data_IF_063572347693
#
_entry.id   IF_063572347693
#
_cell.length_a   1.000
_cell.length_b   1.000
_cell.length_c   1.000
_cell.angle_alpha   90.00
_cell.angle_beta   90.00
_cell.angle_gamma   90.00
#
_symmetry.space_group_name_H-M   'P 1'
#
loop_
_entity.id
_entity.type
_entity.pdbx_description
1 polymer ?
#
# COMPACT_ATOMS: atom_id res chain seq x y z
N UNK A 1 -3.91 -14.91 19.14
CA UNK A 1 -4.62 -14.51 20.68
C UNK A 1 -5.64 -15.80 19.91
N UNK A 2 -6.02 -15.71 18.43
CA UNK A 2 -7.22 -16.95 18.12
C UNK A 2 -6.58 -17.29 17.26
N UNK A 3 -6.30 -18.58 17.73
CA UNK A 3 -5.59 -19.40 16.63
C UNK A 3 -6.09 -20.25 15.79
N UNK A 4 -7.93 -20.62 15.60
CA UNK A 4 -8.57 -21.07 15.22
C UNK A 4 -9.63 -20.20 14.35
N UNK A 5 -9.38 -18.72 14.84
CA UNK A 5 -10.30 -18.09 14.17
C UNK A 5 -10.39 -17.90 12.41
N UNK A 6 -11.40 -17.83 11.79
CA UNK A 6 -11.78 -17.85 10.18
C UNK A 6 -11.66 -16.33 10.36
N UNK A 7 -11.23 -15.80 9.36
CA UNK A 7 -11.28 -14.37 8.98
C UNK A 7 -11.87 -14.28 8.04
N UNK A 8 -12.50 -13.51 7.78
CA UNK A 8 -13.54 -12.59 6.53
C UNK A 8 -12.95 -11.24 6.08
N UNK A 9 -12.30 -11.18 5.43
CA UNK A 9 -11.75 -9.48 4.43
C UNK A 9 -13.17 -8.97 4.00
N UNK A 10 -13.99 -7.84 4.56
CA UNK A 10 -14.33 -7.09 3.60
C UNK A 10 -14.01 -5.96 3.12
N UNK A 11 -13.83 -6.17 1.61
CA UNK A 11 -13.37 -5.15 0.42
C UNK A 11 -13.85 -4.21 -0.96
N UNK A 12 -13.58 -3.63 -0.97
CA UNK A 12 -14.15 -2.80 -1.95
C UNK A 12 -13.74 -3.59 -3.28
N UNK A 13 -14.58 -3.95 -4.44
CA UNK A 13 -14.53 -4.43 -5.43
C UNK A 13 -13.16 -4.71 -6.16
N UNK A 14 -12.66 -3.23 -6.11
CA UNK A 14 -11.08 -3.36 -6.86
C UNK A 14 -9.92 -3.67 -6.25
N UNK A 15 -10.44 -3.82 -4.80
CA UNK A 15 -9.65 -4.56 -3.71
C UNK A 15 -9.47 -5.45 -3.24
N UNK A 16 -10.35 -6.37 -3.90
CA UNK A 16 -10.53 -7.90 -3.68
C UNK A 16 -9.56 -8.70 -3.74
N UNK A 17 -8.68 -8.63 -5.30
CA UNK A 17 -7.55 -9.37 -5.08
C UNK A 17 -6.13 -9.20 -4.14
N UNK A 18 -5.96 -7.69 -4.04
CA UNK A 18 -5.08 -7.38 -2.99
C UNK A 18 -5.70 -8.31 -1.33
N UNK A 19 -6.92 -7.90 -1.65
CA UNK A 19 -7.24 -8.67 0.14
C UNK A 19 -7.09 -10.43 0.13
N UNK A 20 -6.90 -10.85 -1.20
CA UNK A 20 -7.03 -12.71 -1.42
C UNK A 20 -5.52 -12.48 -1.62
N UNK A 21 -4.94 -11.62 -1.55
CA UNK A 21 -3.53 -11.97 -1.58
C UNK A 21 -2.39 -12.09 0.18
N UNK A 22 -3.70 -11.94 0.83
CA UNK A 22 -3.06 -11.91 2.18
C UNK A 22 -3.19 -13.06 3.26
N UNK A 23 -2.25 -13.48 3.54
CA UNK A 23 -2.07 -15.19 3.24
C UNK A 23 -2.72 -15.31 5.20
N UNK A 24 -3.26 -14.49 5.93
CA UNK A 24 -3.96 -14.88 6.91
C UNK A 24 -5.35 -14.62 6.76
N UNK A 25 -6.12 -14.30 5.67
CA UNK A 25 -7.16 -14.17 5.35
C UNK A 25 -8.10 -15.21 4.92
N UNK A 26 -9.04 -15.83 5.54
CA UNK A 26 -9.56 -17.50 4.92
C UNK A 26 -10.21 -16.65 3.97
N UNK A 27 -10.87 -16.05 3.76
CA UNK A 27 -12.34 -15.54 2.71
C UNK A 27 -12.06 -13.91 2.28
N UNK A 28 -12.58 -13.70 1.29
CA UNK A 28 -12.48 -12.33 0.95
C UNK A 28 -13.66 -11.64 0.34
N UNK A 29 -14.89 -11.17 1.09
CA UNK A 29 -16.11 -10.75 0.47
C UNK A 29 -15.78 -9.44 0.27
N UNK A 30 -16.66 -8.97 -1.16
CA UNK A 30 -16.92 -8.03 -1.81
C UNK A 30 -18.13 -7.25 -1.59
N UNK A 31 -17.86 -5.91 -0.79
CA UNK A 31 -18.84 -4.84 -0.47
C UNK A 31 -19.40 -4.47 -1.62
N UNK A 32 -20.93 -4.48 -1.76
CA UNK A 32 -21.73 -3.64 -2.68
C UNK A 32 -21.79 -2.04 -2.84
N UNK A 33 -20.36 -1.53 -2.27
CA UNK A 33 -20.51 -0.07 -1.89
C UNK A 33 -20.95 0.70 -3.04
N UNK A 34 -21.17 0.22 -4.30
CA UNK A 34 -21.61 1.62 -5.64
C UNK A 34 -23.33 1.33 -5.88
N UNK A 35 -23.57 -0.21 -5.16
CA UNK A 35 -25.16 -0.72 -5.04
C UNK A 35 -26.16 0.67 -4.23
N UNK A 36 -27.37 0.90 -4.65
CA UNK A 36 -27.84 1.39 -3.63
C UNK A 36 -28.71 0.41 -2.16
N UNK A 37 -28.64 1.29 -1.17
CA UNK A 37 -29.75 0.49 -0.17
C UNK A 37 -30.26 -0.16 -0.70
N UNK A 38 -31.26 0.28 -1.04
CA UNK A 38 -32.59 -0.37 -1.76
C UNK A 38 -32.19 -1.22 -2.71
N UNK A 39 -31.45 -1.73 -3.28
CA UNK A 39 -31.71 -2.41 -4.64
C UNK A 39 -31.59 -4.06 -4.25
N UNK A 40 -31.75 -4.65 -4.81
CA UNK A 40 -32.16 -6.22 -4.69
C UNK A 40 -30.00 -7.01 -4.37
N UNK A 41 -29.67 -6.37 -5.26
CA UNK A 41 -28.09 -6.74 -4.54
C UNK A 41 -27.28 -6.33 -3.45
N UNK A 42 -27.65 -5.28 -2.81
CA UNK A 42 -27.13 -5.03 -1.54
C UNK A 42 -28.32 -5.78 -0.24
N UNK A 43 -29.27 -6.31 -1.05
CA UNK A 43 -30.34 -6.89 0.49
C UNK A 43 -30.00 -8.15 0.50
N UNK A 44 -29.47 -9.11 -1.09
CA UNK A 44 -28.78 -10.33 -0.95
C UNK A 44 -27.78 -10.55 -0.03
N UNK A 45 -26.60 -9.57 -0.92
CA UNK A 45 -25.12 -9.59 0.19
C UNK A 45 -25.52 -9.09 1.68
N UNK A 46 -26.37 -8.76 2.69
CA UNK A 46 -26.97 -8.09 3.77
C UNK A 46 -26.99 -9.58 3.75
N UNK A 47 -28.08 -10.63 3.64
CA UNK A 47 -28.79 -11.48 4.05
C UNK A 47 -27.75 -12.81 3.52
N UNK A 48 -26.86 -12.71 2.84
CA UNK A 48 -25.55 -13.49 2.73
C UNK A 48 -24.43 -13.20 3.99
N UNK A 49 -24.20 -12.08 4.54
CA UNK A 49 -23.50 -11.62 5.65
C UNK A 49 -23.91 -11.68 6.99
N UNK A 50 -25.54 -12.17 7.04
CA UNK A 50 -26.46 -12.99 8.03
C UNK A 50 -26.33 -13.96 7.87
N UNK A 51 -25.86 -14.78 7.00
CA UNK A 51 -26.28 -16.27 7.17
C UNK A 51 -25.44 -16.69 8.02
N UNK A 52 -24.00 -16.98 8.21
CA UNK A 52 -23.75 -17.19 9.38
C UNK A 52 -22.88 -16.39 10.37
N UNK A 53 -23.48 -15.88 11.32
CA UNK A 53 -23.43 -14.56 12.38
C UNK A 53 -21.71 -14.68 12.81
N UNK A 54 -21.24 -14.04 12.80
CA UNK A 54 -19.85 -12.87 13.11
C UNK A 54 -20.05 -13.33 14.66
N UNK A 55 -18.65 -14.06 15.07
CA UNK A 55 -18.36 -13.63 16.76
C UNK A 55 -18.18 -12.19 16.68
N UNK A 56 -17.09 -11.32 16.10
CA UNK A 56 -16.74 -10.56 16.02
C UNK A 56 -16.75 -9.68 14.69
N UNK A 57 -17.39 -8.31 14.69
CA UNK A 57 -16.68 -7.21 13.37
C UNK A 57 -16.11 -6.47 14.00
N UNK A 58 -14.57 -5.92 12.84
CA UNK A 58 -14.03 -4.77 13.34
C UNK A 58 -13.90 -3.88 12.50
N UNK A 59 -14.42 -2.67 12.34
CA UNK A 59 -14.52 -1.73 11.01
C UNK A 59 -12.90 -0.36 11.13
N UNK A 60 -12.21 -0.94 10.31
CA UNK A 60 -10.20 -0.45 10.55
C UNK A 60 -10.34 0.90 9.61
N UNK A 61 -11.51 1.49 9.37
CA UNK A 61 -11.77 2.61 8.36
C UNK A 61 -12.06 3.71 9.37
N UNK A 62 -10.53 4.62 10.08
CA UNK A 62 -10.65 5.76 10.60
C UNK A 62 -12.11 6.87 10.11
N UNK A 63 -12.35 6.74 8.78
CA UNK A 63 -13.70 7.82 8.04
C UNK A 63 -14.25 7.11 7.51
N UNK A 64 -14.55 5.52 8.38
CA UNK A 64 -15.67 4.66 8.20
C UNK A 64 -16.82 5.40 7.61
N UNK A 65 -17.00 5.01 6.34
CA UNK A 65 -18.04 5.76 5.83
C UNK A 65 -19.09 4.89 6.10
N UNK A 66 -20.73 5.76 6.81
CA UNK A 66 -21.90 5.63 7.26
C UNK A 66 -21.72 4.07 6.90
N UNK A 67 -22.24 3.40 5.17
CA UNK A 67 -22.18 2.62 4.71
C UNK A 67 -21.48 1.32 5.37
N UNK A 68 -19.86 1.48 5.45
CA UNK A 68 -19.19 0.24 6.37
C UNK A 68 -19.36 0.16 7.77
N UNK A 69 -20.40 1.30 8.04
CA UNK A 69 -20.65 0.96 9.87
C UNK A 69 -21.60 0.61 9.93
N UNK A 70 -22.31 0.80 9.00
CA UNK A 70 -23.97 -0.28 8.34
C UNK A 70 -24.09 -1.71 8.58
N UNK A 71 -23.01 -1.65 7.56
CA UNK A 71 -22.36 -3.46 6.81
C UNK A 71 -22.01 -4.48 8.34
N UNK A 72 -21.01 -2.96 8.95
CA UNK A 72 -20.70 -3.57 10.16
C UNK A 72 -21.73 -4.29 11.35
N UNK A 73 -22.69 -3.06 11.23
CA UNK A 73 -24.16 -3.44 12.46
C UNK A 73 -25.04 -4.33 11.94
N UNK A 74 -25.32 -4.44 10.39
CA UNK A 74 -25.77 -5.33 9.98
C UNK A 74 -25.29 -6.77 10.03
N UNK A 75 -23.63 -7.14 9.68
CA UNK A 75 -23.47 -7.90 9.66
C UNK A 75 -23.96 -9.02 10.77
N UNK A 76 -24.86 -8.75 11.71
CA UNK A 76 -25.33 -9.89 12.89
C UNK A 76 -24.26 -9.88 13.99
N UNK A 77 -22.94 -9.51 14.55
CA UNK A 77 -21.78 -10.03 14.89
C UNK A 77 -22.32 -9.56 16.18
N UNK A 78 -21.56 -10.47 17.27
CA UNK A 78 -22.16 -10.69 18.59
C UNK A 78 -21.22 -9.12 19.26
N UNK A 79 -20.05 -9.10 18.77
CA UNK A 79 -18.77 -7.95 19.50
C UNK A 79 -18.76 -7.28 17.35
N UNK A 80 -19.04 -5.69 17.43
CA UNK A 80 -18.47 -4.68 17.02
C UNK A 80 -17.61 -3.73 17.32
N UNK A 81 -16.88 -3.59 16.87
CA UNK A 81 -15.71 -3.03 17.40
C UNK A 81 -15.74 -1.72 15.97
N UNK A 82 -15.42 -0.45 16.58
CA UNK A 82 -15.04 0.79 15.29
C UNK A 82 -14.62 1.84 16.47
N UNK A 83 -14.44 3.10 15.34
CA UNK A 83 -14.24 4.38 16.21
C UNK A 83 -14.97 5.15 16.66
N UNK A 84 -15.26 5.85 17.77
CA UNK A 84 -16.44 6.51 17.96
C UNK A 84 -17.14 7.65 16.87
N UNK A 85 -18.19 7.56 16.83
CA UNK A 85 -19.39 8.69 16.06
C UNK A 85 -19.96 9.19 17.11
N UNK A 86 -20.24 10.27 16.76
CA UNK A 86 -21.61 10.75 16.86
C UNK A 86 -23.06 10.83 16.84
N UNK A 87 -23.32 9.99 15.90
CA UNK A 87 -24.77 9.64 15.33
C UNK A 87 -24.17 8.58 15.17
N UNK A 88 -23.47 7.27 15.53
CA UNK A 88 -23.71 5.51 15.25
C UNK A 88 -23.80 4.49 16.24
N UNK A 89 -24.70 3.79 16.28
CA UNK A 89 -25.09 2.81 17.06
C UNK A 89 -24.08 1.30 16.50
N UNK A 90 -24.08 1.74 15.43
CA UNK A 90 -22.85 -0.16 14.75
C UNK A 90 -22.71 -0.69 15.39
N UNK A 91 -21.86 0.03 16.42
CA UNK A 91 -20.52 -0.29 16.91
C UNK A 91 -21.12 -0.90 18.57
N UNK A 92 -20.39 -1.68 19.61
CA UNK A 92 -21.02 -1.77 20.68
C UNK A 92 -19.83 -1.84 21.58
N UNK A 93 -18.64 -1.49 21.09
CA UNK A 93 -17.26 -1.41 21.51
C UNK A 93 -16.63 -0.01 20.67
N UNK A 94 -16.41 1.01 21.27
CA UNK A 94 -15.67 2.20 20.39
C UNK A 94 -14.50 2.67 21.05
N UNK A 95 -13.22 2.81 20.34
CA UNK A 95 -12.03 3.22 20.26
C UNK A 95 -12.45 5.18 20.29
N UNK A 96 -11.98 6.22 21.16
CA UNK A 96 -12.08 7.29 20.58
C UNK A 96 -10.74 7.40 19.71
N UNK A 97 -10.92 8.03 18.69
CA UNK A 97 -9.90 8.49 17.73
C UNK A 97 -8.76 9.59 18.30
N UNK A 98 -7.27 9.36 18.18
CA UNK A 98 -6.31 10.43 18.83
C UNK A 98 -6.48 11.01 17.75
N UNK A 99 -5.60 12.60 18.19
CA UNK A 99 -5.28 13.60 17.39
C UNK A 99 -5.67 12.83 15.98
N UNK A 100 -5.35 13.94 14.80
CA UNK A 100 -5.05 13.94 13.59
C UNK A 100 -4.00 13.41 12.98
N UNK A 101 -3.22 14.08 13.99
CA UNK A 101 -1.41 14.29 13.74
C UNK A 101 -0.86 12.31 14.27
N UNK A 102 -1.48 11.24 14.93
CA UNK A 102 -1.28 10.33 15.50
C UNK A 102 -1.11 9.51 14.13
N UNK A 103 0.12 8.69 13.75
CA UNK A 103 0.20 7.38 13.19
C UNK A 103 -0.68 6.86 12.77
N UNK A 104 -1.39 6.71 11.64
CA UNK A 104 -2.56 6.16 11.36
C UNK A 104 -2.87 4.35 11.81
N UNK A 105 -1.77 3.93 11.27
CA UNK A 105 -1.38 2.49 12.12
C UNK A 105 -1.79 2.33 13.38
N UNK A 106 -1.39 2.92 14.24
CA UNK A 106 -1.44 2.70 15.53
C UNK A 106 -2.73 3.29 16.06
N UNK A 107 -3.82 3.95 15.02
CA UNK A 107 -4.88 3.85 15.51
C UNK A 107 -5.65 2.66 15.52
N UNK A 108 -5.52 2.70 14.11
CA UNK A 108 -6.11 1.00 14.09
C UNK A 108 -5.56 -0.44 14.62
N UNK A 109 -4.90 -0.43 15.49
CA UNK A 109 -4.21 -1.02 16.60
C UNK A 109 -5.38 -0.98 17.59
N UNK A 110 -5.16 0.13 17.77
CA UNK A 110 -5.78 0.54 19.06
C UNK A 110 -6.93 -0.19 19.21
N UNK A 111 -8.39 -0.11 18.16
CA UNK A 111 -9.35 -1.21 17.84
C UNK A 111 -8.94 -3.00 18.49
N UNK A 112 -7.41 -3.24 18.19
CA UNK A 112 -7.18 -4.41 18.34
C UNK A 112 -6.85 -4.85 19.61
N UNK A 113 -6.04 -3.72 20.10
CA UNK A 113 -5.86 -3.67 21.71
C UNK A 113 -7.15 -3.89 22.81
N UNK A 114 -8.46 -2.81 22.39
CA UNK A 114 -9.53 -3.46 22.79
C UNK A 114 -9.75 -5.38 23.27
N UNK A 115 -9.30 -5.79 22.41
CA UNK A 115 -9.67 -7.57 22.19
C UNK A 115 -8.96 -7.96 23.30
N UNK A 116 -7.81 -6.96 23.64
CA UNK A 116 -6.71 -7.67 24.53
C UNK A 116 -5.60 -8.48 23.70
N UNK A 117 -5.68 -8.26 22.86
CA UNK A 117 -4.17 -8.66 21.78
C UNK A 117 -3.45 -7.07 21.67
N UNK A 118 -2.24 -7.39 22.45
CA UNK A 118 -0.84 -6.27 21.64
C UNK A 118 -0.33 -6.79 20.59
N UNK A 119 -0.62 -5.95 19.25
CA UNK A 119 0.06 -6.13 18.24
C UNK A 119 1.80 -6.44 18.48
N UNK A 120 1.98 -7.32 17.71
CA UNK A 120 3.71 -7.70 17.66
C UNK A 120 3.95 -7.48 15.91
N UNK A 121 5.07 -7.53 15.63
CA UNK A 121 5.42 -7.16 14.58
C UNK A 121 5.40 -5.74 13.44
N UNK A 122 6.66 -5.43 13.13
CA UNK A 122 6.14 -4.79 11.50
C UNK A 122 5.24 -4.92 10.52
N UNK A 123 4.34 -4.11 9.81
CA UNK A 123 3.29 -4.09 8.85
C UNK A 123 4.09 -4.69 7.78
N UNK A 124 4.33 -6.01 7.47
CA UNK A 124 5.03 -6.30 6.52
C UNK A 124 3.59 -7.19 5.68
N UNK A 125 4.03 -7.32 4.68
CA UNK A 125 3.20 -8.16 3.41
C UNK A 125 4.07 -8.64 2.15
N UNK A 126 3.42 -9.68 1.79
CA UNK A 126 4.36 -10.80 0.95
C UNK A 126 2.75 -10.96 -0.39
N UNK A 127 3.34 -10.84 -1.24
CA UNK A 127 2.57 -11.52 -1.89
C UNK A 127 2.89 -13.19 -2.84
N UNK A 128 2.21 -14.28 -2.91
CA UNK A 128 2.61 -15.31 -3.37
C UNK A 128 3.46 -15.67 -4.55
N UNK A 129 4.66 -16.35 -3.80
CA UNK A 129 5.90 -16.05 -4.91
C UNK A 129 5.73 -16.51 -6.34
N UNK A 130 4.41 -17.46 -6.52
CA UNK A 130 3.97 -17.91 -8.03
C UNK A 130 3.69 -17.03 -8.57
N UNK A 131 2.71 -15.74 -8.43
CA UNK A 131 2.19 -14.86 -8.56
C UNK A 131 2.86 -13.87 -8.90
N UNK A 132 3.68 -13.91 -7.99
CA UNK A 132 4.69 -12.48 -8.35
C UNK A 132 6.40 -12.82 -8.78
N UNK A 133 6.43 -13.69 -9.38
CA UNK A 133 7.36 -14.33 -9.96
C UNK A 133 6.61 -14.34 -11.61
N UNK A 134 5.40 -14.94 -12.08
CA UNK A 134 4.96 -14.49 -13.03
C UNK A 134 5.05 -13.81 -13.89
N UNK A 135 4.73 -12.15 -12.73
CA UNK A 135 4.32 -10.94 -13.40
C UNK A 135 5.75 -10.36 -13.57
N UNK A 136 6.88 -10.71 -12.36
CA UNK A 136 7.96 -9.90 -13.05
C UNK A 136 8.52 -10.12 -13.91
N UNK A 137 8.80 -11.92 -14.23
CA UNK A 137 9.18 -12.23 -15.57
C UNK A 137 8.62 -12.13 -16.90
N UNK A 138 7.22 -11.72 -16.69
CA UNK A 138 6.63 -11.21 -17.52
C UNK A 138 6.90 -9.45 -18.16
N UNK A 139 7.27 -8.84 -17.19
CA UNK A 139 7.27 -7.21 -17.41
C UNK A 139 8.65 -6.59 -16.94
N UNK A 140 9.15 -7.85 -16.66
CA UNK A 140 10.82 -7.35 -16.06
C UNK A 140 12.20 -7.95 -16.55
N UNK A 141 11.26 -8.57 -17.64
CA UNK A 141 12.10 -9.02 -18.32
C UNK A 141 12.74 -8.71 -19.36
N UNK A 142 14.10 -9.53 -20.08
CA UNK A 142 15.13 -8.72 -20.71
C UNK A 142 16.07 -7.22 -20.23
N UNK A 143 15.45 -6.32 -20.63
CA UNK A 143 16.15 -5.30 -20.48
C UNK A 143 16.04 -4.84 -18.61
N UNK A 144 15.20 -5.22 -18.51
CA UNK A 144 14.68 -5.01 -16.61
C UNK A 144 15.30 -6.05 -16.21
N UNK A 145 16.16 -6.96 -16.23
CA UNK A 145 16.45 -8.33 -15.32
C UNK A 145 17.92 -7.86 -15.11
N UNK A 146 18.12 -6.43 -15.80
CA UNK A 146 20.03 -6.42 -14.91
C UNK A 146 19.28 -5.00 -14.94
N UNK A 147 20.18 -4.57 -13.35
CA UNK A 147 20.82 -3.29 -12.92
C UNK A 147 19.51 -3.20 -12.16
N UNK A 148 19.73 -1.66 -11.64
CA UNK A 148 18.90 -1.47 -10.73
C UNK A 148 17.08 -0.67 -11.59
N UNK A 149 16.25 -1.20 -11.29
CA UNK A 149 15.04 -0.60 -11.37
C UNK A 149 14.63 0.28 -10.53
N UNK A 150 14.10 1.49 -11.05
CA UNK A 150 13.44 2.39 -9.49
C UNK A 150 11.99 2.57 -10.00
N UNK A 151 10.99 2.17 -9.37
CA UNK A 151 9.61 2.64 -9.65
C UNK A 151 9.42 3.82 -9.05
N UNK A 152 8.62 5.18 -9.94
CA UNK A 152 7.87 6.27 -9.96
C UNK A 152 6.86 6.02 -10.18
N UNK A 153 6.12 6.41 -9.09
CA UNK A 153 4.96 6.89 -8.71
C UNK A 153 4.17 7.81 -9.03
N UNK A 154 3.52 8.41 -10.53
CA UNK A 154 2.92 9.50 -10.82
C UNK A 154 1.53 9.65 -10.53
N UNK A 155 0.85 8.85 -9.68
CA UNK A 155 -0.42 9.06 -8.79
C UNK A 155 -0.81 10.66 -8.03
N UNK A 156 -1.99 10.22 -7.89
CA UNK A 156 -2.89 11.59 -7.30
C UNK A 156 -3.78 12.23 -8.28
N UNK A 157 -3.67 12.51 -9.36
CA UNK A 157 -4.50 13.21 -10.36
C UNK A 157 -4.50 14.99 -10.40
N UNK A 158 -4.56 15.38 -11.21
CA UNK A 158 -4.75 16.74 -11.65
C UNK A 158 -4.36 17.30 -10.47
N UNK A 159 -3.69 18.23 -9.76
CA UNK A 159 -3.54 19.16 -9.05
C UNK A 159 -2.98 18.71 -7.49
N UNK A 160 -3.00 17.49 -7.30
CA UNK A 160 -2.31 16.92 -5.59
C UNK A 160 -0.99 16.17 -5.97
N UNK A 161 -0.41 16.30 -7.09
CA UNK A 161 1.05 15.70 -6.94
C UNK A 161 1.64 16.23 -7.75
N UNK A 162 2.83 15.50 -8.30
CA UNK A 162 4.29 15.83 -8.95
C UNK A 162 3.37 16.53 -10.49
N UNK A 163 3.55 17.36 -11.17
CA UNK A 163 3.40 18.06 -12.36
C UNK A 163 4.16 17.46 -13.52
N UNK A 164 3.61 17.66 -14.94
CA UNK A 164 4.88 16.99 -15.88
C UNK A 164 6.54 17.19 -15.96
N UNK A 165 6.73 18.26 -16.06
CA UNK A 165 7.66 18.83 -15.60
C UNK A 165 8.44 17.71 -14.55
N UNK A 166 8.61 18.12 -14.08
CA UNK A 166 8.89 17.53 -12.27
C UNK A 166 8.98 16.44 -12.63
N UNK A 167 8.07 15.34 -13.05
CA UNK A 167 8.15 13.92 -13.40
C UNK A 167 9.10 13.69 -14.34
N UNK A 168 9.30 14.91 -15.51
CA UNK A 168 9.98 14.24 -16.59
C UNK A 168 11.34 14.94 -16.26
N UNK A 169 11.58 15.40 -15.39
CA UNK A 169 12.98 15.53 -14.38
C UNK A 169 13.53 14.83 -13.91
N UNK A 170 12.72 14.06 -13.15
CA UNK A 170 12.98 12.83 -12.18
C UNK A 170 13.38 11.43 -13.00
N UNK A 171 12.35 11.28 -13.54
CA UNK A 171 12.22 9.94 -14.94
C UNK A 171 14.04 10.41 -15.47
N UNK A 172 14.15 11.78 -15.82
CA UNK A 172 15.36 11.92 -16.69
C UNK A 172 16.59 11.27 -15.83
N UNK A 173 16.91 11.99 -14.38
CA UNK A 173 17.47 11.50 -13.21
C UNK A 173 17.81 10.06 -13.07
N UNK A 174 16.44 9.39 -13.26
CA UNK A 174 16.81 7.59 -12.85
C UNK A 174 17.76 7.47 -13.73
N UNK A 175 17.50 7.69 -15.19
CA UNK A 175 17.86 6.87 -16.34
C UNK A 175 19.09 7.41 -16.59
N UNK A 176 19.47 8.67 -16.28
CA UNK A 176 21.13 9.43 -16.15
C UNK A 176 22.22 8.55 -15.36
N UNK A 177 21.37 7.96 -13.96
CA UNK A 177 22.52 6.72 -13.19
C UNK A 177 22.20 5.48 -14.01
N UNK A 178 21.87 5.23 -14.89
CA UNK A 178 21.48 3.51 -15.90
C UNK A 178 20.69 3.12 -15.23
N UNK A 179 19.89 3.48 -14.40
CA UNK A 179 18.89 2.96 -13.99
C UNK A 179 17.62 2.61 -14.75
N UNK A 180 16.79 1.89 -14.61
CA UNK A 180 15.45 1.84 -15.62
C UNK A 180 14.23 2.23 -14.48
N UNK A 181 13.08 2.52 -15.71
CA UNK A 181 11.98 3.46 -14.47
C UNK A 181 11.10 2.73 -14.67
N UNK A 182 10.23 2.07 -13.85
CA UNK A 182 8.66 1.21 -13.93
C UNK A 182 8.17 2.76 -13.62
N UNK A 183 6.61 3.16 -14.14
CA UNK A 183 5.76 4.32 -13.76
C UNK A 183 4.78 3.38 -13.29
N UNK A 184 3.96 3.75 -12.33
CA UNK A 184 2.89 3.49 -12.47
C UNK A 184 2.14 4.67 -12.50
N UNK A 185 0.90 4.37 -13.10
CA UNK A 185 0.21 5.46 -13.25
C UNK A 185 -1.35 5.17 -13.53
N UNK A 186 -2.30 6.20 -12.71
CA UNK A 186 -3.57 6.20 -13.19
C UNK A 186 -4.41 6.34 -14.36
N UNK A 187 -5.18 6.30 -14.97
CA UNK A 187 -5.88 6.93 -16.23
C UNK A 187 -5.85 8.29 -17.16
N UNK A 188 -5.84 9.05 -15.17
CA UNK A 188 -5.39 10.82 -15.57
C UNK A 188 -4.01 11.01 -15.81
N UNK A 189 -3.18 10.17 -15.84
CA UNK A 189 -1.61 10.33 -16.25
C UNK A 189 -1.34 9.86 -17.68
N UNK A 190 -2.02 9.08 -18.07
CA UNK A 190 -1.71 8.73 -19.55
C UNK A 190 -1.17 9.34 -20.53
N UNK A 191 -1.50 10.50 -20.25
CA UNK A 191 -0.83 11.44 -21.55
C UNK A 191 0.67 11.83 -20.81
N UNK A 192 0.99 12.07 -19.67
CA UNK A 192 2.13 11.79 -19.42
C UNK A 192 3.02 10.68 -19.51
N UNK A 193 2.69 9.58 -19.17
CA UNK A 193 3.09 8.38 -19.48
C UNK A 193 3.34 8.48 -21.15
N UNK A 194 2.68 8.91 -22.05
CA UNK A 194 2.65 8.60 -23.12
C UNK A 194 4.24 9.39 -23.55
N UNK A 195 4.28 10.76 -23.30
CA UNK A 195 5.34 11.52 -23.37
C UNK A 195 6.73 10.46 -22.77
N UNK A 196 6.79 10.52 -21.52
CA UNK A 196 7.92 9.65 -21.11
C UNK A 196 8.41 8.55 -21.50
N UNK A 197 7.07 7.72 -22.45
CA UNK A 197 7.65 6.60 -22.76
C UNK A 197 8.25 6.62 -23.96
N UNK A 198 7.60 7.66 -25.01
CA UNK A 198 7.97 7.94 -25.98
C UNK A 198 9.96 9.21 -26.34
N UNK A 199 9.84 9.34 -24.69
CA UNK A 199 11.17 10.21 -24.55
C UNK A 199 12.30 9.14 -23.85
N UNK A 200 12.21 8.15 -23.42
CA UNK A 200 13.46 7.69 -23.05
C UNK A 200 12.99 6.05 -23.68
N UNK A 201 12.29 5.49 -24.38
CA UNK A 201 11.98 4.22 -25.03
C UNK A 201 11.80 3.25 -24.15
N UNK A 202 12.80 2.51 -24.36
CA UNK A 202 13.21 0.72 -23.91
C UNK A 202 13.52 0.65 -22.25
N UNK A 203 13.79 2.18 -22.10
CA UNK A 203 14.43 2.22 -20.53
C UNK A 203 13.19 2.51 -19.22
N UNK A 204 12.08 2.48 -20.44
CA UNK A 204 10.45 3.01 -18.91
C UNK A 204 9.68 1.69 -19.42
N UNK A 205 9.30 1.42 -18.37
CA UNK A 205 7.95 0.36 -18.81
C UNK A 205 6.84 1.33 -17.80
N UNK A 206 5.74 1.49 -18.45
CA UNK A 206 4.94 1.75 -18.22
C UNK A 206 3.77 0.83 -17.37
N UNK A 207 3.14 0.38 -15.97
CA UNK A 207 2.15 0.02 -15.87
C UNK A 207 0.97 0.47 -14.91
N UNK A 208 -0.33 0.49 -15.48
CA UNK A 208 -1.57 0.77 -15.15
C UNK A 208 -1.90 0.38 -13.87
N UNK A 209 -2.35 1.04 -12.99
CA UNK A 209 -2.59 0.94 -11.46
C UNK A 209 -4.31 0.24 -11.59
N UNK A 210 -4.55 -0.85 -12.13
CA UNK A 210 -5.74 -0.71 -12.14
C UNK A 210 -5.83 -2.34 -11.18
N UNK A 211 -4.50 -2.85 -10.95
CA UNK A 211 -4.45 -4.27 -9.78
C UNK A 211 -3.28 -3.92 -8.92
N UNK A 212 -3.82 -3.88 -7.69
CA UNK A 212 -2.50 -3.11 -6.67
C UNK A 212 -1.59 -4.54 -6.47
N UNK A 213 -1.99 -5.94 -6.52
CA UNK A 213 -1.54 -7.08 -6.32
C UNK A 213 -0.75 -6.95 -7.67
N UNK A 214 -0.80 -6.58 -8.98
CA UNK A 214 0.23 -6.70 -9.81
C UNK A 214 1.13 -5.58 -9.63
N UNK A 215 1.00 -4.29 -8.89
CA UNK A 215 1.37 -3.39 -8.54
C UNK A 215 2.53 -3.92 -7.46
N UNK A 216 2.26 -4.34 -6.38
CA UNK A 216 3.26 -5.31 -5.35
C UNK A 216 4.12 -6.21 -6.34
N UNK A 217 3.34 -6.81 -6.85
CA UNK A 217 4.46 -7.89 -7.65
C UNK A 217 5.77 -7.51 -8.72
N UNK A 218 5.18 -6.02 -9.05
CA UNK A 218 6.37 -5.14 -9.49
C UNK A 218 7.08 -4.60 -8.66
N UNK A 219 6.74 -3.95 -7.65
CA UNK A 219 7.34 -3.05 -6.74
C UNK A 219 8.75 -4.15 -6.22
N UNK A 220 8.11 -5.07 -5.76
CA UNK A 220 9.23 -6.42 -5.04
C UNK A 220 10.10 -6.57 -6.12
N UNK A 221 10.27 -6.13 -7.38
CA UNK A 221 11.50 -6.17 -8.61
C UNK A 221 12.32 -5.03 -8.50
N UNK A 222 12.06 -3.76 -8.10
CA UNK A 222 12.60 -2.45 -8.12
C UNK A 222 13.42 -2.54 -6.79
N UNK A 223 14.82 -1.56 -6.86
CA UNK A 223 15.78 -1.15 -6.10
C UNK A 223 15.17 -0.23 -5.36
N UNK A 224 14.28 0.69 -5.92
CA UNK A 224 13.66 1.60 -4.69
C UNK A 224 12.28 2.52 -5.45
N UNK A 225 11.26 3.26 -4.75
CA UNK A 225 10.15 4.13 -5.00
C UNK A 225 10.43 5.65 -5.30
N UNK A 226 10.06 6.27 -5.88
CA UNK A 226 9.18 7.60 -5.89
C UNK A 226 8.40 7.65 -5.58
N UNK A 227 7.69 7.79 -5.09
CA UNK A 227 6.37 8.39 -4.76
C UNK A 227 5.93 9.76 -3.99
N UNK A 228 4.39 10.08 -4.20
CA UNK A 228 4.30 10.78 -3.48
C UNK A 228 3.11 10.18 -2.15
N UNK A 229 2.55 10.66 -1.16
CA UNK A 229 1.37 10.06 -0.53
C UNK A 229 0.47 9.30 -0.45
N UNK A 230 0.60 8.24 -1.41
CA UNK A 230 -0.14 6.93 -2.18
C UNK A 230 -0.07 5.87 -1.95
N UNK A 231 -1.52 5.01 -2.16
CA UNK A 231 -1.29 3.38 -1.60
C UNK A 231 0.08 2.92 -1.82
N UNK A 232 0.48 3.05 -3.25
CA UNK A 232 2.14 2.70 -3.99
C UNK A 232 2.72 2.94 -2.76
N UNK A 233 2.49 3.86 -2.42
CA UNK A 233 4.13 4.05 -0.70
C UNK A 233 4.04 3.57 -0.07
N UNK A 234 2.67 3.62 0.60
CA UNK A 234 2.69 1.96 1.80
C UNK A 234 2.85 0.83 1.33
N UNK A 235 2.58 0.63 0.10
CA UNK A 235 2.40 -0.95 -0.60
C UNK A 235 3.74 -1.27 -0.74
N UNK A 236 5.06 -0.15 -1.10
CA UNK A 236 6.42 -0.51 -1.40
C UNK A 236 7.06 -0.56 -0.13
N UNK A 237 6.67 -0.01 1.29
CA UNK A 237 6.95 0.03 2.54
C UNK A 237 6.63 -1.34 3.35
N UNK A 238 5.39 -1.55 3.20
CA UNK A 238 4.70 -3.07 3.87
C UNK A 238 5.90 -4.10 2.97
N UNK A 239 6.24 -3.97 1.59
CA UNK A 239 6.89 -5.47 1.06
C UNK A 239 8.88 -4.37 1.32
N UNK A 240 8.69 -4.01 2.02
CA UNK A 240 10.11 -3.58 2.71
C UNK A 240 11.04 -3.40 1.07
N UNK A 241 10.74 -2.62 0.14
CA UNK A 241 11.21 -1.54 -0.92
C UNK A 241 11.86 -0.04 -0.18
N UNK A 242 12.43 -0.02 -0.52
CA UNK A 242 13.42 1.50 0.26
C UNK A 242 12.54 2.30 -1.09
N UNK A 243 12.44 3.74 -0.20
CA UNK A 243 11.43 4.53 -0.98
C UNK A 243 12.12 5.94 -0.33
N UNK A 244 11.65 7.02 -1.21
CA UNK A 244 11.63 8.29 -1.62
C UNK A 244 9.79 8.75 -1.28
N UNK A 245 9.52 9.12 -0.06
CA UNK A 245 8.11 9.27 -0.04
C UNK A 245 7.94 10.74 0.30
N UNK A 246 7.23 11.38 -0.91
CA UNK A 246 7.15 12.65 -0.86
C UNK A 246 5.32 13.24 0.00
N UNK A 247 5.46 14.20 0.55
CA UNK A 247 4.36 14.56 1.43
C UNK A 247 4.13 16.24 1.59
N UNK A 248 2.48 16.49 1.18
CA UNK A 248 2.40 17.91 1.20
C UNK A 248 2.21 18.03 2.67
N UNK A 249 2.24 16.98 3.71
CA UNK A 249 1.53 17.21 5.13
C UNK A 249 2.59 16.69 6.01
N UNK A 250 2.19 16.43 7.39
CA UNK A 250 2.65 15.68 8.18
C UNK A 250 3.03 14.29 8.10
N UNK A 251 4.56 13.97 7.33
CA UNK A 251 4.94 12.56 6.82
C UNK A 251 4.41 11.60 8.53
N UNK A 252 4.39 11.99 9.60
CA UNK A 252 4.62 11.08 10.79
C UNK A 252 3.50 10.57 10.54
N UNK A 253 1.69 11.18 10.26
CA UNK A 253 0.48 10.84 10.38
C UNK A 253 1.26 9.26 9.25
N UNK A 254 1.44 9.20 8.33
CA UNK A 254 1.55 8.56 7.39
C UNK A 254 2.87 7.30 7.62
N UNK A 255 3.65 7.71 8.19
CA UNK A 255 5.27 6.80 8.30
C UNK A 255 5.69 6.78 9.89
N UNK A 256 5.74 5.82 10.18
CA UNK A 256 6.30 5.49 11.68
C UNK A 256 7.64 6.11 11.03
N UNK A 257 8.42 6.77 12.41
CA UNK A 257 9.74 7.28 12.69
C UNK A 257 10.62 6.31 12.93
N UNK A 258 10.11 5.10 12.64
CA UNK A 258 11.22 4.13 12.96
C UNK A 258 11.83 3.36 11.90
N UNK A 259 10.95 3.66 10.96
CA UNK A 259 10.87 3.17 9.72
C UNK A 259 11.81 3.60 8.26
N UNK A 260 12.86 3.02 8.35
CA UNK A 260 14.03 3.54 8.07
C UNK A 260 14.32 3.36 6.70
N UNK A 261 13.52 2.86 6.05
CA UNK A 261 12.82 1.69 4.46
C UNK A 261 13.00 3.59 3.59
N UNK A 262 12.51 4.56 3.96
CA UNK A 262 11.53 5.43 3.35
C UNK A 262 12.31 7.00 3.79
N UNK A 263 13.32 7.97 2.55
CA UNK A 263 13.79 8.94 2.80
C UNK A 263 12.73 10.27 2.70
N UNK A 264 12.55 10.86 3.59
CA UNK A 264 10.88 11.36 3.84
C UNK A 264 11.27 12.97 2.85
N UNK A 265 10.44 13.62 2.17
CA UNK A 265 10.20 14.90 1.94
C UNK A 265 9.23 15.52 1.80
N UNK A 266 9.67 16.49 2.78
CA UNK A 266 7.79 17.03 3.41
C UNK A 266 7.98 18.94 2.36
N UNK A 267 6.80 18.44 2.08
CA UNK A 267 7.30 20.38 1.07
C UNK A 267 5.34 20.53 0.68
N UNK A 268 4.61 21.55 1.37
CA UNK A 268 3.51 21.94 1.44
C UNK A 268 3.24 22.63 -0.19
N UNK A 269 4.16 23.06 -1.03
CA UNK A 269 3.83 23.24 -2.12
C UNK A 269 4.27 22.16 -3.20
N UNK A 270 3.92 20.94 -3.69
CA UNK A 270 4.54 19.82 -4.00
C UNK A 270 5.53 20.68 -5.52
N UNK A 271 4.57 21.85 -5.94
CA UNK A 271 5.11 22.36 -7.49
C UNK A 271 6.25 23.03 -6.29
N UNK A 272 6.84 23.68 -5.87
CA UNK A 272 7.99 24.34 -5.44
C UNK A 272 9.59 22.88 -5.05
N UNK A 273 9.43 21.74 -4.78
CA UNK A 273 9.91 20.73 -4.37
C UNK A 273 11.17 20.79 -5.39
N UNK A 274 12.24 20.53 -4.71
CA UNK A 274 14.05 20.55 -4.85
C UNK A 274 13.71 19.29 -5.92
N UNK A 275 13.79 18.79 -6.96
CA UNK A 275 14.07 17.80 -8.01
C UNK A 275 15.31 17.23 -7.47
N UNK A 276 16.31 18.16 -7.01
CA UNK A 276 17.51 17.60 -6.00
C UNK A 276 17.57 16.90 -4.90
N UNK A 277 16.47 17.43 -3.94
CA UNK A 277 15.92 16.60 -2.82
C UNK A 277 16.12 14.95 -3.22
N UNK A 278 14.90 15.18 -3.86
CA UNK A 278 14.40 13.94 -4.07
C UNK A 278 15.27 12.86 -5.23
N UNK A 279 16.34 13.11 -5.72
CA UNK A 279 17.54 12.26 -6.50
C UNK A 279 18.54 12.31 -5.60
N UNK A 280 18.61 13.15 -4.26
CA UNK A 280 19.49 12.76 -3.05
C UNK A 280 18.78 11.60 -2.52
N UNK A 281 17.84 11.99 -2.22
CA UNK A 281 17.01 10.72 -1.29
C UNK A 281 17.10 9.47 -2.04
N UNK A 282 16.46 9.23 -3.16
CA UNK A 282 17.15 8.30 -4.07
C UNK A 282 18.11 7.41 -4.01
N UNK A 283 19.67 8.44 -4.12
CA UNK A 283 21.19 7.88 -3.74
C UNK A 283 20.83 7.01 -2.45
N UNK A 284 20.25 7.82 -1.56
CA UNK A 284 20.31 7.21 0.27
C UNK A 284 19.30 5.96 0.01
N UNK A 285 18.60 5.66 -0.86
CA UNK A 285 17.48 4.69 -0.76
C UNK A 285 18.13 3.69 -1.67
N UNK A 286 18.91 3.90 -3.02
CA UNK A 286 19.69 2.65 -3.74
C UNK A 286 20.62 2.37 -2.75
N UNK A 287 21.53 2.87 -2.03
CA UNK A 287 22.30 2.56 -1.16
C UNK A 287 21.94 1.83 -0.20
N UNK A 288 20.91 1.19 0.71
CA UNK A 288 20.28 0.94 1.70
C UNK A 288 20.01 -0.30 1.14
N UNK A 289 19.27 -0.37 0.12
CA UNK A 289 18.84 -2.16 -0.65
C UNK A 289 20.46 -2.96 -1.17
N UNK A 290 21.14 -2.05 -1.29
CA UNK A 290 22.64 -2.64 -1.93
C UNK A 290 23.35 -3.21 -0.50
N UNK A 291 22.89 -2.88 0.91
CA UNK A 291 23.55 -3.03 2.16
C UNK A 291 22.71 -4.71 2.50
N UNK A 292 21.31 -4.69 2.43
CA UNK A 292 20.51 -5.86 2.72
C UNK A 292 20.63 -6.75 1.96
N UNK A 293 21.06 -6.62 0.80
CA UNK A 293 21.63 -7.43 -0.26
C UNK A 293 22.54 -8.39 0.01
N UNK A 294 23.63 -7.64 0.71
CA UNK A 294 25.46 -8.08 1.27
C UNK A 294 24.95 -8.82 2.37
N UNK A 295 23.88 -8.24 3.88
CA UNK A 295 23.77 -9.39 4.65
C UNK A 295 23.02 -10.48 4.70
N UNK A 296 22.22 -10.48 3.50
CA UNK A 296 21.24 -11.69 3.13
C UNK A 296 22.51 -12.81 2.37
N UNK A 297 23.15 -12.67 2.17
CA UNK A 297 24.45 -13.69 1.27
C UNK A 297 25.37 -13.56 2.19
N UNK A 298 25.96 -12.88 3.36
CA UNK A 298 26.88 -13.35 4.25
C UNK A 298 25.69 -14.05 5.26
N UNK A 299 25.07 -13.85 5.41
CA UNK A 299 23.79 -14.66 6.39
C UNK A 299 23.57 -16.28 6.66
N UNK A 300 23.53 -16.63 5.12
CA UNK A 300 23.37 -17.85 3.96
C UNK A 300 24.45 -18.85 4.50
N UNK A 301 25.97 -18.11 4.49
CA UNK A 301 27.36 -18.65 4.67
C UNK A 301 27.61 -19.18 6.17
N UNK A 302 27.10 -18.97 7.42
CA UNK A 302 26.86 -19.55 8.66
C UNK A 302 26.13 -20.49 9.33
N UNK A 303 26.43 -21.46 8.76
CA UNK A 303 25.96 -23.08 9.71
C UNK A 303 26.87 -23.32 10.63
N UNK A 304 25.91 -23.37 12.02
CA UNK A 304 27.37 -24.31 12.83
C UNK A 304 27.48 -25.27 13.03
N UNK A 305 28.93 -25.80 12.21
CA UNK A 305 29.06 -27.14 12.23
C UNK A 305 29.01 -27.61 14.08
N UNK A 306 28.17 -28.38 14.05
CA UNK A 306 28.01 -29.53 15.68
C UNK A 306 28.96 -30.75 15.37
N UNK A 307 30.02 -30.66 16.06
CA UNK A 307 30.99 -31.55 16.71
C UNK A 307 30.24 -32.24 17.90
#
# INVERSE_FOLDING_TARGET
HYADAHISLLTKPEDTRLGASIPFVDEVLTAPINEQIWSAAYHDFVDELRRDPYDLAVCLGPDCSFRLAQLCGLSGARLRVGFQRDVSTSFNLEVVRQREEAFEVEQVLALIRLLGIEPCGEVSWAIGEGEANQLRERYLDGEFSTGHVVAVDLGRGEGTGLNGRQLDDIVGRVIERGARAVLFFSLAERKQVNYLTKTYGSRVLPFEENDLAGVAALLQGCSALIACNTNVLHLALSLGVPAVGIFDEDARRWVSERNHLVEIIEERDLRAISIARVVDGLDRALRRDAIDERNLVDGAGSTPSTA
#
